data_IF_174314011807
#
_entry.id   IF_174314011807
#
_cell.length_a   1.000
_cell.length_b   1.000
_cell.length_c   1.000
_cell.angle_alpha   90.00
_cell.angle_beta   90.00
_cell.angle_gamma   90.00
#
_symmetry.space_group_name_H-M   'P 1'
#
loop_
_entity.id
_entity.type
_entity.pdbx_description
1 polymer ?
#
# COMPACT_ATOMS: atom_id res chain seq x y z
N UNK A 1 -8.71 -17.19 11.53
CA UNK A 1 -8.90 -15.12 11.47
C UNK A 1 -7.44 -15.09 10.16
N UNK A 2 -8.50 -14.17 9.15
CA UNK A 2 -7.82 -14.38 7.84
C UNK A 2 -6.84 -13.36 7.41
N UNK A 3 -6.17 -13.52 7.83
CA UNK A 3 -4.41 -12.38 7.61
C UNK A 3 -4.39 -12.65 6.12
N UNK A 4 -5.04 -11.72 5.43
CA UNK A 4 -4.80 -12.03 3.89
C UNK A 4 -3.94 -10.68 2.83
N UNK A 5 -3.79 -11.29 2.09
CA UNK A 5 -2.70 -10.17 1.56
C UNK A 5 -3.52 -9.39 0.15
N UNK A 6 -3.35 -8.17 -0.07
CA UNK A 6 -4.52 -7.15 -0.74
C UNK A 6 -4.47 -7.44 -2.23
N UNK A 7 -5.79 -6.96 -2.47
CA UNK A 7 -6.06 -7.59 -4.20
C UNK A 7 -4.89 -6.73 -4.77
N UNK A 8 -4.35 -7.39 -5.24
CA UNK A 8 -3.09 -7.41 -6.35
C UNK A 8 -4.10 -6.69 -7.86
N UNK A 9 -3.23 -6.06 -8.47
CA UNK A 9 -3.94 -5.39 -9.81
C UNK A 9 -2.78 -6.05 -10.89
N UNK A 10 -3.34 -5.80 -12.40
CA UNK A 10 -2.56 -5.81 -13.24
C UNK A 10 -1.81 -4.42 -13.37
N UNK A 11 -0.43 -4.50 -14.00
CA UNK A 11 -0.03 -2.97 -13.72
C UNK A 11 -0.86 -1.90 -15.20
N UNK A 12 -1.84 -0.64 -14.33
CA UNK A 12 -2.53 -0.10 -15.37
C UNK A 12 -1.58 0.66 -16.36
N UNK A 13 -2.29 1.62 -17.01
CA UNK A 13 -1.95 2.57 -17.98
C UNK A 13 -1.06 3.18 -17.14
N UNK A 14 -1.85 3.94 -16.43
CA UNK A 14 -0.94 5.27 -15.60
C UNK A 14 -0.99 4.44 -14.16
N UNK A 15 0.34 3.89 -13.48
CA UNK A 15 0.19 3.86 -12.14
C UNK A 15 0.83 5.01 -11.37
N UNK A 16 0.12 4.94 -10.03
CA UNK A 16 0.07 6.32 -9.10
C UNK A 16 1.58 6.20 -8.46
N UNK A 17 1.74 7.52 -8.21
CA UNK A 17 3.60 7.73 -7.62
C UNK A 17 3.19 7.41 -5.86
N UNK A 18 3.15 6.12 -5.98
CA UNK A 18 2.78 5.79 -4.26
C UNK A 18 3.66 6.33 -3.22
N UNK A 19 5.02 6.70 -3.69
CA UNK A 19 5.95 7.78 -3.33
C UNK A 19 5.68 9.12 -2.69
N UNK A 20 4.48 9.47 -3.21
CA UNK A 20 3.75 10.34 -2.82
C UNK A 20 3.35 10.80 -1.65
N UNK A 21 2.95 9.14 -0.93
CA UNK A 21 2.70 8.64 0.61
C UNK A 21 3.48 8.98 1.27
N UNK A 22 3.47 9.47 2.62
CA UNK A 22 4.73 9.67 3.29
C UNK A 22 5.44 8.04 4.08
N UNK A 23 6.65 7.98 4.27
CA UNK A 23 6.91 6.66 4.18
C UNK A 23 6.84 5.40 3.04
N UNK A 24 6.41 6.25 2.35
CA UNK A 24 6.74 5.28 1.15
C UNK A 24 7.97 5.99 0.13
N UNK A 25 8.75 4.84 0.35
CA UNK A 25 10.23 5.09 -0.38
C UNK A 25 10.17 4.43 -2.08
N UNK A 26 10.97 5.03 -2.57
CA UNK A 26 11.23 4.20 -4.30
C UNK A 26 11.26 2.99 -3.94
N UNK A 27 12.09 2.27 -3.07
CA UNK A 27 12.21 1.08 -3.05
C UNK A 27 11.09 0.24 -2.46
N UNK A 28 10.17 0.81 -1.38
CA UNK A 28 8.65 0.08 -0.82
C UNK A 28 8.21 0.15 -2.43
N UNK A 29 7.66 1.28 -2.93
CA UNK A 29 6.88 1.21 -4.20
C UNK A 29 7.20 0.57 -5.38
N UNK A 30 8.05 -0.19 -5.35
CA UNK A 30 8.87 -1.02 -6.48
C UNK A 30 8.35 -2.73 -5.88
N UNK A 31 8.19 -2.46 -4.25
CA UNK A 31 7.68 -3.91 -4.04
C UNK A 31 6.26 -3.94 -3.83
N UNK A 32 5.64 -2.87 -3.45
CA UNK A 32 4.23 -2.50 -3.70
C UNK A 32 3.82 -3.02 -5.00
N UNK A 33 4.51 -2.16 -6.29
CA UNK A 33 4.06 -2.61 -7.39
C UNK A 33 4.13 -4.50 -7.56
N UNK A 34 5.51 -5.02 -7.69
CA UNK A 34 5.62 -6.14 -7.61
C UNK A 34 4.53 -7.17 -6.66
N UNK A 35 4.00 -6.71 -5.83
CA UNK A 35 2.57 -6.94 -5.32
C UNK A 35 1.20 -6.97 -5.93
N UNK A 36 1.69 -6.05 -6.91
CA UNK A 36 0.29 -5.78 -7.76
C UNK A 36 -0.44 -4.75 -7.33
N UNK A 37 -0.17 -3.97 -6.29
CA UNK A 37 -0.47 -2.28 -5.68
C UNK A 37 0.46 -1.39 -6.13
N UNK A 38 -0.60 -0.68 -7.57
CA UNK A 38 -0.09 0.33 -8.14
C UNK A 38 -0.80 1.74 -8.57
N UNK A 39 -1.80 1.75 -7.68
CA UNK A 39 -2.92 2.90 -6.88
C UNK A 39 -3.48 3.16 -5.74
N UNK A 40 -3.29 5.09 -5.61
CA UNK A 40 -3.53 4.85 -4.03
C UNK A 40 -5.05 4.10 -3.98
N UNK A 41 -5.78 4.19 -4.48
CA UNK A 41 -7.27 3.88 -4.62
C UNK A 41 -7.42 2.26 -3.65
N UNK A 42 -6.24 1.03 -4.40
CA UNK A 42 -6.04 0.17 -3.78
C UNK A 42 -5.44 0.20 -2.40
N UNK A 43 -4.87 1.23 -1.82
CA UNK A 43 -4.23 1.83 -0.59
C UNK A 43 -5.14 1.96 0.55
N UNK A 44 -5.74 2.90 -0.45
CA UNK A 44 -7.26 3.45 0.76
C UNK A 44 -8.23 2.26 0.99
N UNK A 45 -8.01 1.48 -0.21
CA UNK A 45 -9.51 0.62 0.20
C UNK A 45 -9.29 -0.64 1.22
N UNK A 46 -7.39 -0.55 1.83
CA UNK A 46 -6.92 -2.09 2.55
C UNK A 46 -7.56 -1.59 3.43
N UNK A 47 -7.87 -2.88 3.86
CA UNK A 47 -8.50 -3.17 5.50
C UNK A 47 -7.50 -3.16 6.42
N UNK A 48 -8.37 -3.50 8.30
CA UNK A 48 -7.03 -3.50 8.65
C UNK A 48 -6.44 -4.80 8.88
N UNK A 49 -6.50 -5.71 7.94
CA UNK A 49 -5.98 -7.22 8.01
C UNK A 49 -5.14 -7.05 7.17
N UNK A 50 -5.49 -6.54 5.91
CA UNK A 50 -4.16 -6.07 4.53
C UNK A 50 -3.44 -5.36 5.01
N UNK A 51 -3.90 -4.45 5.89
CA UNK A 51 -2.78 -3.44 6.51
C UNK A 51 -1.67 -4.02 6.98
N UNK A 52 -1.85 -5.27 8.21
CA UNK A 52 -1.46 -6.02 9.08
C UNK A 52 -0.82 -7.37 8.12
N UNK A 53 -1.41 -7.42 7.46
CA UNK A 53 -0.06 -7.96 6.43
C UNK A 53 1.02 -7.82 5.48
N UNK A 54 0.98 -6.48 5.03
CA UNK A 54 1.29 -5.62 4.37
C UNK A 54 2.55 -5.53 5.19
N UNK A 55 2.63 -4.75 6.32
CA UNK A 55 3.17 -4.27 7.48
C UNK A 55 4.14 -5.30 7.98
N UNK A 56 3.66 -6.82 8.51
CA UNK A 56 4.51 -7.69 8.06
C UNK A 56 5.35 -8.51 7.17
N UNK A 57 4.59 -8.21 5.76
CA UNK A 57 5.48 -9.10 4.63
C UNK A 57 6.72 -7.81 4.61
N UNK A 58 6.52 -6.86 4.79
CA UNK A 58 7.60 -5.21 3.99
C UNK A 58 8.29 -5.37 5.89
N UNK A 59 7.90 -6.05 7.15
CA UNK A 59 8.59 -5.34 8.20
C UNK A 59 8.78 -4.07 8.83
N UNK A 60 7.72 -3.64 8.52
CA UNK A 60 7.87 -2.28 8.55
C UNK A 60 7.10 -1.31 10.08
N UNK A 61 6.97 -2.57 10.83
CA UNK A 61 6.95 -2.21 12.24
C UNK A 61 5.85 -0.87 12.69
N UNK A 62 4.60 -0.96 12.17
CA UNK A 62 3.28 -0.34 12.65
C UNK A 62 3.44 1.03 11.87
N UNK A 63 4.21 1.58 10.13
CA UNK A 63 4.53 2.45 10.06
C UNK A 63 3.28 3.42 8.81
N UNK A 64 2.67 1.69 8.54
CA UNK A 64 1.59 2.00 7.76
C UNK A 64 0.16 2.77 8.18
N UNK A 65 -0.12 2.20 9.78
CA UNK A 65 -0.78 2.83 10.68
C UNK A 65 -0.23 4.37 11.25
N UNK A 66 1.09 4.03 11.66
CA UNK A 66 1.77 5.96 11.80
C UNK A 66 1.70 7.06 11.16
N UNK A 67 1.86 6.35 9.57
CA UNK A 67 1.95 7.71 8.85
C UNK A 67 0.73 7.66 8.01
N UNK A 68 -0.25 7.11 8.58
CA UNK A 68 -1.69 6.82 8.04
C UNK A 68 -1.56 6.81 6.36
N UNK A 69 -1.47 5.92 6.06
CA UNK A 69 -0.96 5.69 4.31
C UNK A 69 -2.54 5.97 3.95
N UNK A 70 -3.38 5.21 4.19
CA UNK A 70 -4.77 4.87 4.01
C UNK A 70 -5.63 6.64 3.29
N UNK A 71 -5.31 7.45 4.44
CA UNK A 71 -6.17 8.34 4.66
C UNK A 71 -5.26 9.52 3.57
N UNK A 72 -4.00 9.59 3.27
CA UNK A 72 -3.15 9.91 2.50
C UNK A 72 -3.64 9.69 0.94
N UNK A 73 -3.79 8.04 0.85
CA UNK A 73 -3.56 7.39 -0.62
C UNK A 73 -5.38 8.01 -0.23
N UNK A 74 -6.21 8.28 0.10
CA UNK A 74 -7.72 8.64 -0.39
C UNK A 74 -7.68 9.86 -0.33
N UNK A 75 -6.78 10.82 0.28
CA UNK A 75 -6.61 12.22 -0.43
C UNK A 75 -6.04 12.20 -1.62
N UNK A 76 -5.08 11.27 -2.32
CA UNK A 76 -4.50 11.87 -3.93
C UNK A 76 -5.31 10.34 -4.23
N UNK A 77 -6.23 10.03 -4.73
CA UNK A 77 -7.16 8.75 -4.87
C UNK A 77 -7.57 9.34 -5.93
#
# INVERSE_FOLDING_TARGET
>A
EDFRQPNAMEKPAIPADLKAISGIGPKLEKVLNGLGIWTYAQIAAWTPQEVAWVEDYLSLGGRIGRDDWKTQAAALA
#
